data_IF_801180154668
#
_entry.id   IF_801180154668
#
_cell.length_a   1.000
_cell.length_b   1.000
_cell.length_c   1.000
_cell.angle_alpha   90.00
_cell.angle_beta   90.00
_cell.angle_gamma   90.00
#
_symmetry.space_group_name_H-M   'P 1'
#
loop_
_entity.id
_entity.type
_entity.pdbx_description
1 polymer ?
#
# COMPACT_ATOMS: atom_id res chain seq x y z
N UNK A 1 38.89 21.40 -38.03
CA UNK A 1 38.59 19.80 -38.14
C UNK A 1 39.64 19.51 -36.71
N UNK A 2 40.81 19.74 -37.11
CA UNK A 2 42.14 19.50 -35.82
C UNK A 2 40.85 19.93 -34.17
N UNK A 3 40.26 20.58 -34.14
CA UNK A 3 39.39 21.23 -33.42
C UNK A 3 38.39 20.38 -32.49
N UNK A 4 37.44 20.02 -33.82
CA UNK A 4 36.53 19.12 -33.66
C UNK A 4 36.82 17.96 -33.24
N UNK A 5 38.15 17.27 -33.66
CA UNK A 5 38.44 15.93 -33.06
C UNK A 5 39.02 16.28 -31.26
N UNK A 6 39.95 17.50 -31.37
CA UNK A 6 40.65 17.37 -29.75
C UNK A 6 38.78 17.86 -28.90
N UNK A 7 37.70 18.30 -29.11
CA UNK A 7 36.45 18.42 -28.76
C UNK A 7 36.00 16.82 -28.28
N UNK A 8 35.99 16.29 -29.23
CA UNK A 8 35.30 14.64 -29.58
C UNK A 8 36.19 14.02 -28.66
N UNK A 9 37.50 14.26 -28.25
CA UNK A 9 38.23 12.58 -27.59
C UNK A 9 37.79 13.72 -26.36
N UNK A 10 38.16 14.71 -26.12
CA UNK A 10 37.47 15.39 -24.30
C UNK A 10 36.40 15.36 -24.00
N UNK A 11 35.40 15.23 -25.08
CA UNK A 11 33.80 14.83 -24.41
C UNK A 11 33.95 13.13 -23.86
N UNK A 12 34.09 12.28 -24.63
CA UNK A 12 34.15 11.28 -24.97
C UNK A 12 35.12 10.96 -23.79
N UNK A 13 36.25 11.24 -23.20
CA UNK A 13 36.61 10.93 -22.22
C UNK A 13 36.13 11.44 -20.79
N UNK A 14 35.51 12.91 -21.07
CA UNK A 14 34.75 12.79 -19.80
C UNK A 14 33.30 12.18 -19.60
N UNK A 15 32.81 11.91 -20.34
CA UNK A 15 31.95 10.93 -20.78
C UNK A 15 31.76 9.37 -19.60
N UNK A 16 32.78 8.90 -20.60
CA UNK A 16 33.37 7.51 -19.74
C UNK A 16 34.21 7.89 -18.29
N UNK A 17 34.31 8.64 -17.94
CA UNK A 17 35.00 9.07 -16.44
C UNK A 17 34.07 8.83 -15.61
N UNK A 18 32.68 10.26 -16.20
CA UNK A 18 31.08 9.86 -15.34
C UNK A 18 30.78 8.46 -15.54
N UNK A 19 30.83 8.09 -16.77
CA UNK A 19 30.10 6.74 -16.85
C UNK A 19 30.62 5.67 -15.44
N UNK A 20 31.86 5.63 -15.06
CA UNK A 20 32.31 5.00 -14.22
C UNK A 20 32.55 5.67 -13.11
N UNK A 21 32.64 6.75 -12.97
CA UNK A 21 31.95 7.04 -11.45
C UNK A 21 30.55 7.13 -11.46
N UNK A 22 29.96 7.56 -12.27
CA UNK A 22 28.27 8.07 -11.33
C UNK A 22 27.70 6.39 -12.03
N UNK A 23 27.92 5.57 -12.71
CA UNK A 23 27.09 4.39 -13.14
C UNK A 23 27.80 3.38 -12.43
N UNK A 24 29.12 3.24 -12.22
CA UNK A 24 29.93 2.31 -11.08
C UNK A 24 29.90 2.20 -9.70
N UNK A 25 31.23 3.13 -9.59
CA UNK A 25 32.08 3.64 -8.02
C UNK A 25 30.72 4.45 -7.04
N UNK A 26 30.00 5.08 -7.75
CA UNK A 26 28.68 5.90 -6.61
C UNK A 26 27.87 5.00 -6.21
N UNK A 27 27.39 4.38 -7.19
CA UNK A 27 25.77 2.78 -6.88
C UNK A 27 26.64 2.17 -5.93
N UNK A 28 27.83 1.18 -6.40
CA UNK A 28 28.71 0.53 -5.93
C UNK A 28 29.14 0.81 -4.16
N UNK A 29 29.26 2.04 -3.91
CA UNK A 29 29.44 2.70 -2.64
C UNK A 29 28.46 2.94 -1.80
N UNK A 30 26.80 3.23 -2.65
CA UNK A 30 26.02 3.88 -1.83
C UNK A 30 25.00 2.02 -1.04
N UNK A 31 25.31 0.99 -2.45
CA UNK A 31 24.87 -0.44 -1.85
C UNK A 31 25.86 -1.15 -0.66
N UNK A 32 27.11 -0.82 -1.04
CA UNK A 32 27.80 -1.17 0.20
C UNK A 32 27.62 -0.61 1.56
N UNK A 33 27.49 1.01 1.84
CA UNK A 33 26.84 1.51 2.96
C UNK A 33 25.61 1.09 3.31
N UNK A 34 24.41 0.83 2.47
CA UNK A 34 23.50 0.10 2.86
C UNK A 34 23.35 -0.97 3.39
N UNK A 35 24.14 -2.48 2.76
CA UNK A 35 24.09 -3.14 3.41
C UNK A 35 25.17 -3.23 4.67
N UNK A 36 25.64 -2.33 4.76
CA UNK A 36 26.59 -2.42 6.07
C UNK A 36 25.88 -2.32 7.39
N UNK A 37 25.24 -0.86 6.96
CA UNK A 37 24.31 0.49 7.69
C UNK A 37 22.72 -0.16 7.82
N UNK A 38 22.19 -0.58 6.78
CA UNK A 38 20.79 -1.13 6.95
C UNK A 38 20.45 -1.85 6.36
N UNK A 39 20.85 -3.43 6.47
CA UNK A 39 20.89 -4.32 5.41
C UNK A 39 19.57 -4.78 5.45
N UNK A 40 18.37 -4.66 6.57
CA UNK A 40 16.93 -5.15 6.37
C UNK A 40 16.48 -4.18 5.34
N UNK A 41 16.73 -2.86 5.57
CA UNK A 41 16.13 -1.79 4.61
C UNK A 41 16.08 -2.22 3.55
N UNK A 42 17.64 -2.27 3.42
CA UNK A 42 18.42 -2.32 1.63
C UNK A 42 17.58 -3.11 1.30
N UNK A 43 17.36 -4.31 1.81
CA UNK A 43 17.05 -5.69 1.09
C UNK A 43 15.88 -5.92 1.27
N UNK A 44 14.45 -4.48 1.41
CA UNK A 44 13.21 -4.68 0.94
C UNK A 44 12.29 -4.66 2.65
N UNK A 45 12.91 -4.47 3.24
CA UNK A 45 12.37 -4.71 4.29
C UNK A 45 10.98 -5.80 4.71
N UNK A 46 11.79 -6.87 4.74
CA UNK A 46 11.30 -8.27 4.54
C UNK A 46 10.54 -8.72 5.97
N UNK A 47 9.60 -9.56 6.24
CA UNK A 47 8.86 -9.79 7.00
C UNK A 47 8.65 -11.13 7.16
N UNK A 48 8.99 -12.26 8.09
CA UNK A 48 9.75 -13.39 7.95
C UNK A 48 8.95 -14.10 9.21
N UNK A 49 8.28 -15.33 8.98
CA UNK A 49 8.19 -16.59 9.65
C UNK A 49 9.23 -16.66 10.38
N UNK A 50 9.14 -17.94 12.00
CA UNK A 50 10.43 -18.10 12.36
C UNK A 50 11.20 -18.92 11.88
N UNK A 51 10.54 -20.03 10.99
CA UNK A 51 10.75 -20.53 10.03
C UNK A 51 11.99 -20.13 8.40
N UNK A 52 11.90 -18.86 8.61
CA UNK A 52 12.36 -17.98 7.54
C UNK A 52 11.08 -17.76 6.02
N UNK A 53 10.29 -18.46 6.66
CA UNK A 53 9.26 -18.32 5.29
C UNK A 53 9.05 -16.62 5.28
N UNK A 54 9.31 -15.85 4.05
CA UNK A 54 8.75 -14.95 3.62
C UNK A 54 7.12 -14.54 3.82
N UNK A 55 6.68 -13.64 3.92
CA UNK A 55 5.48 -13.07 4.44
C UNK A 55 5.05 -12.09 3.77
N UNK A 56 5.94 -11.48 3.47
CA UNK A 56 6.22 -10.09 2.53
C UNK A 56 6.82 -8.92 3.10
N UNK A 57 6.41 -8.22 2.46
CA UNK A 57 7.37 -6.39 3.21
C UNK A 57 6.42 -5.59 3.48
N UNK A 58 7.03 -5.06 4.64
CA UNK A 58 5.99 -4.16 5.38
C UNK A 58 6.02 -2.68 4.44
N UNK A 59 7.16 -2.22 3.35
CA UNK A 59 6.60 -1.18 2.49
C UNK A 59 5.63 -1.51 1.68
N UNK A 60 5.09 -3.02 1.50
CA UNK A 60 4.00 -3.17 0.67
C UNK A 60 2.60 -3.75 0.68
N UNK A 61 1.46 -3.01 0.76
CA UNK A 61 0.33 -3.39 0.37
C UNK A 61 0.36 -5.15 -0.02
N UNK A 62 -0.72 -5.85 0.74
CA UNK A 62 -1.04 -6.95 0.16
C UNK A 62 -2.80 -7.28 -0.27
N UNK A 63 -3.07 -8.02 -0.33
CA UNK A 63 -4.02 -8.31 -1.01
C UNK A 63 -5.01 -9.18 0.02
N UNK A 64 -5.52 -8.27 1.13
CA UNK A 64 -6.52 -8.77 2.38
C UNK A 64 -8.33 -9.15 2.06
N UNK A 65 -8.68 -9.91 1.99
CA UNK A 65 -10.23 -10.02 1.45
C UNK A 65 -10.61 -10.79 2.25
N UNK A 66 -10.38 -11.14 3.21
CA UNK A 66 -11.10 -12.36 4.26
C UNK A 66 -11.58 -11.21 5.43
N UNK A 67 -12.69 -11.25 5.80
CA UNK A 67 -13.42 -10.66 7.02
C UNK A 67 -12.57 -11.00 8.05
N UNK A 68 -11.63 -11.65 8.52
CA UNK A 68 -10.62 -12.28 9.43
C UNK A 68 -9.83 -11.45 9.52
N UNK A 69 -9.44 -10.53 8.20
CA UNK A 69 -8.18 -9.46 8.58
C UNK A 69 -8.90 -8.05 8.23
N UNK A 70 -7.89 -6.97 8.50
CA UNK A 70 -7.63 -6.06 8.65
C UNK A 70 -7.83 -5.69 7.14
N UNK A 71 -8.21 -5.05 6.14
CA UNK A 71 -8.20 -4.60 4.70
C UNK A 71 -7.40 -3.44 4.71
N UNK A 72 -6.38 -3.28 3.21
CA UNK A 72 -5.83 -2.25 3.10
C UNK A 72 -6.51 -1.15 2.49
N UNK A 73 -6.07 -0.09 1.90
CA UNK A 73 -6.30 0.43 1.39
C UNK A 73 -6.74 0.38 -0.01
N UNK A 74 -7.92 0.51 -0.80
CA UNK A 74 -8.07 0.14 -2.46
C UNK A 74 -6.81 0.29 -3.43
N UNK A 75 -6.72 -0.61 -4.39
CA UNK A 75 -5.42 -0.87 -5.03
C UNK A 75 -5.55 -1.04 -6.77
N UNK A 76 -5.18 0.40 -7.29
CA UNK A 76 -4.81 0.06 -9.35
C UNK A 76 -3.89 -0.23 -9.42
N UNK A 77 -3.10 -1.16 -8.61
CA UNK A 77 -1.79 -1.30 -9.09
C UNK A 77 -1.95 -2.98 -9.66
N UNK A 78 -1.81 -2.96 -10.89
CA UNK A 78 -2.32 -4.23 -11.94
C UNK A 78 -3.77 -4.53 -12.09
N UNK A 79 -3.82 -5.83 -11.26
CA UNK A 79 -5.19 -6.13 -11.16
C UNK A 79 -5.55 -5.86 -9.52
N UNK A 80 -4.79 -5.58 -8.88
CA UNK A 80 -5.10 -4.85 -7.31
C UNK A 80 -3.73 -5.36 -6.77
N UNK A 81 -3.04 -4.80 -6.07
CA UNK A 81 -1.95 -4.91 -5.78
C UNK A 81 -0.39 -6.01 -6.29
N UNK A 82 -0.58 -5.65 -7.28
CA UNK A 82 0.80 -6.40 -8.17
C UNK A 82 1.51 -5.33 -7.92
N UNK A 83 2.78 -5.79 -7.25
CA UNK A 83 3.79 -4.91 -6.76
C UNK A 83 4.61 -4.91 -7.67
N UNK A 84 5.08 -5.67 -9.28
CA UNK A 84 5.36 -5.17 -10.32
C UNK A 84 4.74 -4.21 -11.23
N UNK A 85 3.75 -3.74 -11.06
CA UNK A 85 2.36 -3.03 -11.60
C UNK A 85 2.32 -1.59 -10.68
N UNK A 86 3.16 -1.14 -10.20
CA UNK A 86 2.64 -0.02 -9.14
C UNK A 86 2.17 0.97 -10.19
N UNK A 87 0.80 1.36 -9.71
CA UNK A 87 -0.24 2.68 -10.13
C UNK A 87 -0.87 3.02 -9.34
N UNK A 88 -1.58 4.32 -10.04
CA UNK A 88 -2.50 5.29 -9.50
C UNK A 88 -3.76 4.99 -10.74
N UNK A 89 -4.86 5.61 -10.23
CA UNK A 89 -5.62 5.85 -11.31
C UNK A 89 -5.66 6.92 -11.95
N UNK A 90 -4.70 8.05 -11.89
CA UNK A 90 -4.78 9.44 -12.01
C UNK A 90 -5.86 10.08 -12.56
N UNK A 91 -6.62 10.39 -11.48
CA UNK A 91 -8.07 10.87 -11.92
C UNK A 91 -7.90 11.82 -11.00
N UNK A 92 -8.59 12.98 -11.38
CA UNK A 92 -8.48 14.37 -11.14
C UNK A 92 -9.96 14.39 -9.97
N UNK A 93 -9.79 15.48 -8.79
CA UNK A 93 -11.26 15.49 -8.25
C UNK A 93 -12.50 15.78 -9.06
N UNK A 94 -12.59 16.60 -9.88
CA UNK A 94 -13.54 16.77 -10.65
C UNK A 94 -13.98 15.72 -11.83
N UNK A 95 -13.94 14.43 -11.72
CA UNK A 95 -13.64 13.03 -12.40
C UNK A 95 -15.14 12.39 -11.68
N UNK A 96 -15.89 12.41 -12.87
CA UNK A 96 -17.32 12.06 -12.45
C UNK A 96 -17.07 10.43 -12.42
N UNK A 97 -16.04 9.69 -13.39
CA UNK A 97 -15.48 8.87 -13.03
C UNK A 97 -14.51 8.07 -11.33
N UNK A 98 -14.34 9.12 -10.93
CA UNK A 98 -13.88 8.94 -9.86
C UNK A 98 -14.80 8.82 -8.57
N UNK A 99 -15.67 9.92 -8.81
CA UNK A 99 -16.79 10.29 -7.65
C UNK A 99 -17.76 9.50 -8.20
N UNK A 100 -18.32 8.88 -9.15
CA UNK A 100 -19.93 8.08 -9.53
C UNK A 100 -19.12 6.23 -9.86
N UNK A 101 -17.93 5.91 -10.26
CA UNK A 101 -17.38 4.81 -10.94
C UNK A 101 -17.95 4.85 -12.59
N UNK A 102 -18.03 3.60 -13.08
CA UNK A 102 -18.46 3.25 -14.45
C UNK A 102 -18.29 1.87 -14.44
N UNK A 103 -19.75 1.80 -14.57
CA UNK A 103 -20.56 0.46 -14.76
C UNK A 103 -21.80 -0.18 -16.00
N UNK A 104 -20.43 -1.27 -16.72
CA UNK A 104 -21.35 -1.03 -17.77
C UNK A 104 -22.66 -2.31 -17.36
N UNK A 105 -23.72 -1.70 -18.08
CA UNK A 105 -25.35 -2.37 -18.11
C UNK A 105 -25.75 -3.17 -19.67
N UNK A 106 -26.54 -4.33 -19.01
CA UNK A 106 -27.09 -5.15 -20.44
C UNK A 106 -28.28 -4.30 -20.75
N UNK A 107 -29.08 -4.78 -21.65
CA UNK A 107 -30.30 -4.22 -22.54
C UNK A 107 -31.24 -4.15 -21.34
N UNK A 108 -30.97 -5.27 -20.13
CA UNK A 108 -32.38 -4.79 -19.43
C UNK A 108 -32.08 -3.49 -17.90
N UNK A 109 -31.23 -2.94 -18.31
CA UNK A 109 -30.39 -1.56 -17.67
C UNK A 109 -29.72 -2.49 -16.10
N UNK A 110 -29.58 -3.65 -16.23
CA UNK A 110 -28.45 -4.59 -15.01
C UNK A 110 -27.19 -4.42 -15.45
N UNK A 111 -26.44 -4.22 -14.23
CA UNK A 111 -24.91 -3.92 -13.88
C UNK A 111 -24.60 -5.63 -14.27
N UNK A 112 -23.49 -5.51 -15.32
CA UNK A 112 -22.52 -6.78 -15.79
C UNK A 112 -21.58 -6.58 -15.49
N UNK A 113 -20.87 -7.36 -15.37
CA UNK A 113 -19.42 -7.85 -15.49
C UNK A 113 -18.81 -7.57 -16.99
N UNK A 114 -17.51 -6.17 -16.68
CA UNK A 114 -17.03 -5.77 -17.75
C UNK A 114 -15.75 -4.77 -17.29
N UNK A 115 -14.54 -5.14 -18.13
CA UNK A 115 -12.80 -4.76 -18.15
C UNK A 115 -12.76 -3.47 -18.19
N UNK A 116 -14.15 -2.61 -18.51
CA UNK A 116 -14.03 -1.14 -18.03
C UNK A 116 -14.52 -0.96 -16.65
N UNK A 117 -15.31 -1.74 -15.70
CA UNK A 117 -16.15 -1.17 -14.52
C UNK A 117 -14.89 -0.62 -14.09
N UNK A 118 -15.33 0.46 -13.41
CA UNK A 118 -14.50 1.02 -12.34
C UNK A 118 -15.50 1.35 -10.94
N UNK A 119 -15.18 0.57 -10.11
CA UNK A 119 -15.64 1.51 -8.51
C UNK A 119 -15.11 2.67 -8.59
N UNK A 120 -16.33 3.89 -8.19
CA UNK A 120 -15.82 5.00 -8.03
C UNK A 120 -15.78 5.16 -6.31
N UNK A 121 -15.77 6.40 -5.57
CA UNK A 121 -15.41 6.58 -4.48
C UNK A 121 -16.82 6.22 -3.72
N UNK A 122 -18.26 6.59 -4.39
CA UNK A 122 -19.29 6.36 -3.93
C UNK A 122 -19.75 4.70 -3.65
N UNK A 123 -19.05 4.01 -4.47
CA UNK A 123 -18.80 2.71 -5.02
C UNK A 123 -18.67 1.79 -3.59
N UNK A 124 -17.51 2.57 -3.42
CA UNK A 124 -16.64 2.29 -2.07
C UNK A 124 -16.73 2.70 -0.82
N UNK A 125 -17.43 3.65 -0.47
CA UNK A 125 -17.94 4.03 0.54
C UNK A 125 -19.15 3.26 0.96
N UNK A 126 -20.14 2.59 -0.19
CA UNK A 126 -21.28 1.94 0.28
C UNK A 126 -20.79 0.38 0.22
N UNK A 127 -19.51 -0.29 -0.05
CA UNK A 127 -19.32 -1.51 0.09
C UNK A 127 -18.70 -1.35 1.82
N UNK A 128 -17.93 -0.51 1.79
CA UNK A 128 -17.28 0.12 2.93
C UNK A 128 -18.15 -0.26 4.45
N UNK A 129 -19.29 0.42 4.19
CA UNK A 129 -19.89 0.78 5.08
C UNK A 129 -20.87 -0.48 5.46
N UNK A 130 -21.87 -1.59 3.91
CA UNK A 130 -21.90 -2.71 4.31
C UNK A 130 -21.31 -3.52 4.60
N UNK A 131 -19.89 -3.63 4.83
CA UNK A 131 -18.73 -4.56 5.40
C UNK A 131 -18.59 -4.51 7.11
N UNK A 132 -18.05 -3.48 7.27
CA UNK A 132 -18.41 -3.33 8.72
C UNK A 132 -19.33 -2.84 9.20
N UNK A 133 -20.66 -2.37 8.50
CA UNK A 133 -21.75 -2.91 9.53
C UNK A 133 -21.91 -1.36 9.98
N UNK A 134 -21.90 -0.35 9.08
CA UNK A 134 -21.52 0.84 9.24
C UNK A 134 -23.34 1.76 8.98
N UNK A 135 -23.61 2.66 9.73
CA UNK A 135 -24.83 3.30 9.18
C UNK A 135 -25.14 4.56 7.72
N UNK A 136 -25.91 4.45 7.28
CA UNK A 136 -25.43 5.48 6.51
C UNK A 136 -25.11 6.80 6.04
N UNK A 137 -25.10 7.32 7.23
CA UNK A 137 -25.02 8.50 7.64
C UNK A 137 -23.40 8.50 8.20
N UNK A 138 -22.84 7.46 8.70
CA UNK A 138 -21.55 7.06 9.46
C UNK A 138 -20.53 8.01 8.51
N UNK A 139 -18.75 8.37 9.15
CA UNK A 139 -18.63 9.12 8.21
C UNK A 139 -17.72 7.78 8.19
N UNK A 140 -16.95 7.99 6.85
CA UNK A 140 -16.14 6.90 6.49
C UNK A 140 -14.75 7.50 6.14
N UNK A 141 -13.71 7.18 6.89
CA UNK A 141 -12.17 7.74 6.56
C UNK A 141 -11.88 7.58 4.75
N UNK A 142 -11.26 8.59 4.47
CA UNK A 142 -10.73 8.75 3.26
C UNK A 142 -9.72 7.43 2.69
N UNK A 143 -9.00 7.10 3.09
CA UNK A 143 -8.09 5.84 2.87
C UNK A 143 -8.88 4.95 2.96
N UNK A 144 -10.13 4.50 3.70
CA UNK A 144 -10.79 3.54 2.88
C UNK A 144 -11.56 3.52 1.72
N UNK A 145 -11.62 4.61 1.33
CA UNK A 145 -12.22 4.58 -0.15
C UNK A 145 -11.12 5.52 -1.38
N UNK A 146 -10.07 5.51 -0.96
CA UNK A 146 -9.33 6.51 -2.09
C UNK A 146 -7.87 5.70 -2.09
N UNK A 147 -7.64 5.29 -3.42
CA UNK A 147 -6.95 4.34 -3.96
C UNK A 147 -5.71 5.20 -3.45
N UNK A 148 -4.52 4.55 -3.08
CA UNK A 148 -3.03 5.21 -3.00
C UNK A 148 -2.57 5.51 -4.08
N UNK A 149 -1.43 6.47 -4.09
CA UNK A 149 -0.93 6.81 -5.29
C UNK A 149 -0.07 5.59 -5.71
N UNK A 150 0.79 4.69 -5.01
CA UNK A 150 1.43 3.86 -6.01
C UNK A 150 0.69 2.48 -5.82
N UNK A 151 -0.90 2.10 -5.42
CA UNK A 151 -1.30 1.36 -5.19
C UNK A 151 -0.99 0.26 -4.45
N UNK A 152 0.05 0.34 -3.51
CA UNK A 152 0.66 -0.57 -2.92
C UNK A 152 0.97 0.57 -1.35
N UNK A 153 0.34 1.43 -0.77
CA UNK A 153 0.21 1.62 0.60
C UNK A 153 0.44 0.97 1.52
N UNK A 154 1.10 0.06 2.41
CA UNK A 154 0.95 -0.75 3.14
C UNK A 154 -0.02 -0.26 4.90
N UNK A 155 0.31 1.08 4.70
CA UNK A 155 -0.53 1.68 5.67
C UNK A 155 -2.16 2.18 5.93
N UNK A 156 -2.58 2.20 6.76
CA UNK A 156 -4.23 2.47 6.87
C UNK A 156 -4.26 3.86 8.29
N UNK A 157 -4.53 4.56 8.32
CA UNK A 157 -5.46 5.25 9.49
C UNK A 157 -5.54 5.19 10.38
N UNK A 158 -5.31 5.14 11.33
CA UNK A 158 -6.32 5.00 13.20
C UNK A 158 -7.19 4.53 13.18
N UNK A 159 -8.07 5.56 12.18
CA UNK A 159 -9.61 5.68 12.54
C UNK A 159 -10.01 4.44 11.27
N UNK A 160 -9.36 4.23 10.30
CA UNK A 160 -9.92 3.09 9.07
C UNK A 160 -9.51 1.54 10.29
N UNK A 161 -8.37 1.46 10.90
CA UNK A 161 -8.43 0.06 11.49
C UNK A 161 -9.27 0.36 12.51
N UNK A 162 -9.67 0.81 13.64
CA UNK A 162 -10.74 1.07 14.29
C UNK A 162 -12.13 0.74 14.12
N UNK A 163 -12.63 1.50 12.78
CA UNK A 163 -13.80 1.00 12.29
C UNK A 163 -13.93 -0.70 11.69
N UNK A 164 -12.68 -1.16 11.34
CA UNK A 164 -12.72 -2.45 10.73
C UNK A 164 -12.56 -3.18 12.16
N UNK A 165 -12.40 -2.70 13.59
CA UNK A 165 -12.07 -4.11 14.51
C UNK A 165 -13.31 -4.55 14.81
N UNK A 166 -14.27 -4.15 15.08
CA UNK A 166 -15.97 -5.01 15.09
C UNK A 166 -15.54 -6.42 14.31
N UNK A 167 -15.19 -5.45 12.83
CA UNK A 167 -15.81 -6.79 11.93
C UNK A 167 -14.77 -7.67 11.83
N UNK A 168 -13.83 -7.59 12.31
CA UNK A 168 -12.52 -8.13 12.53
C UNK A 168 -12.96 -9.82 14.05
N UNK A 169 -13.31 -8.64 14.85
CA UNK A 169 -13.67 -9.46 16.08
C UNK A 169 -14.51 -10.63 16.22
N UNK A 170 -15.60 -10.13 15.20
CA UNK A 170 -16.86 -11.08 14.92
C UNK A 170 -16.35 -12.40 14.36
N UNK A 171 -15.67 -12.25 12.91
CA UNK A 171 -15.13 -13.05 12.21
C UNK A 171 -13.92 -14.19 12.86
N UNK A 172 -13.26 -13.51 13.71
CA UNK A 172 -12.01 -14.20 14.58
C UNK A 172 -12.80 -14.70 16.09
N UNK A 173 -13.96 -14.23 16.48
CA UNK A 173 -14.68 -14.99 17.86
C UNK A 173 -13.97 -14.19 18.58
N UNK A 174 -13.51 -13.22 18.84
CA UNK A 174 -12.48 -12.74 19.54
C UNK A 174 -13.66 -11.16 20.11
N UNK A 175 -12.93 -10.74 21.17
CA UNK A 175 -13.81 -9.66 22.11
C UNK A 175 -12.97 -8.69 21.19
N UNK A 176 -14.14 -7.67 21.30
CA UNK A 176 -13.80 -6.24 20.14
C UNK A 176 -12.17 -6.04 21.16
N UNK A 177 -12.50 -5.53 21.98
CA UNK A 177 -11.69 -4.62 23.44
C UNK A 177 -10.29 -4.91 22.63
N UNK A 178 -10.05 -6.69 22.42
CA UNK A 178 -8.90 -7.17 22.58
C UNK A 178 -8.49 -6.74 20.91
N UNK A 179 -8.95 -6.92 19.93
CA UNK A 179 -8.62 -6.41 18.77
C UNK A 179 -8.15 -4.48 18.93
N UNK A 180 -8.93 -4.05 19.38
CA UNK A 180 -8.51 -2.50 19.13
C UNK A 180 -7.26 -2.43 20.01
N UNK A 181 -7.26 -3.29 21.42
CA UNK A 181 -6.22 -3.17 22.13
C UNK A 181 -4.57 -3.45 20.89
N UNK A 182 -5.07 -4.39 20.09
CA UNK A 182 -3.47 -4.65 19.41
C UNK A 182 -3.79 -3.74 18.09
N UNK A 183 -5.10 -2.98 17.88
CA UNK A 183 -4.60 -1.86 16.69
C UNK A 183 -3.94 -0.90 17.78
N UNK A 184 -4.22 -0.52 18.79
CA UNK A 184 -3.66 0.43 19.11
C UNK A 184 -1.88 0.30 20.27
N UNK A 185 -1.46 -0.83 20.10
CA UNK A 185 -0.13 -1.08 19.73
C UNK A 185 0.72 -1.64 18.79
N UNK A 186 -0.12 -1.39 17.84
CA UNK A 186 0.52 -1.16 16.67
C UNK A 186 0.38 0.40 16.09
N UNK A 187 -0.03 1.04 16.38
CA UNK A 187 0.09 2.31 15.77
C UNK A 187 1.10 3.09 15.58
N UNK A 188 1.99 3.50 14.80
CA UNK A 188 2.90 4.46 14.10
C UNK A 188 2.98 5.70 14.44
N UNK A 189 3.25 6.20 15.21
CA UNK A 189 3.52 7.65 15.36
C UNK A 189 4.20 8.59 13.88
N UNK A 190 3.99 9.94 13.88
CA UNK A 190 4.60 10.97 13.18
C UNK A 190 6.37 10.56 13.10
N UNK A 191 6.67 10.45 11.61
CA UNK A 191 7.86 10.40 11.96
C UNK A 191 8.61 11.84 12.22
N UNK A 192 9.37 11.38 13.33
CA UNK A 192 10.34 12.59 13.78
C UNK A 192 9.38 13.48 14.80
N UNK A 193 7.89 12.91 15.04
CA UNK A 193 6.73 13.27 16.08
C UNK A 193 6.42 14.93 14.92
N UNK A 194 7.27 15.17 13.51
CA UNK A 194 6.52 16.22 13.35
C UNK A 194 5.98 15.77 11.88
N UNK A 195 6.16 14.90 10.77
CA UNK A 195 5.92 13.89 9.80
C UNK A 195 4.82 13.69 9.42
N UNK A 196 3.91 13.72 8.63
CA UNK A 196 2.63 12.64 8.52
C UNK A 196 1.81 12.45 9.44
N UNK A 197 1.30 11.09 9.33
CA UNK A 197 0.43 11.21 10.15
C UNK A 197 0.36 10.19 10.99
N UNK A 198 -0.31 9.69 12.29
CA UNK A 198 -0.01 8.65 12.76
C UNK A 198 -1.06 7.27 12.22
N UNK A 199 -0.46 6.09 11.96
CA UNK A 199 -0.51 5.12 10.57
C UNK A 199 -0.41 3.86 11.35
N UNK A 200 -1.00 2.56 10.47
CA UNK A 200 -1.49 1.24 11.26
C UNK A 200 -0.82 0.15 10.07
N UNK A 201 0.28 -0.27 10.11
CA UNK A 201 0.85 -1.17 8.87
C UNK A 201 -0.27 -2.37 9.08
N UNK A 202 -1.04 -2.57 7.74
CA UNK A 202 -1.82 -4.09 7.62
C UNK A 202 -1.49 -5.16 7.69
N UNK A 203 -0.26 -5.49 7.18
CA UNK A 203 0.47 -6.80 6.79
C UNK A 203 0.85 -6.98 8.17
N UNK A 204 1.49 -5.81 9.15
CA UNK A 204 1.91 -6.49 10.79
C UNK A 204 1.04 -6.66 11.34
N UNK A 205 -0.13 -5.43 11.82
CA UNK A 205 -1.13 -5.72 12.50
C UNK A 205 -1.94 -7.37 11.80
N UNK A 206 -2.28 -8.06 10.74
CA UNK A 206 -2.64 -9.01 10.27
C UNK A 206 -1.90 -10.11 11.21
N UNK A 207 -0.49 -10.10 10.91
CA UNK A 207 0.65 -11.20 11.29
C UNK A 207 0.08 -11.21 12.68
N UNK A 208 0.13 -10.25 13.79
CA UNK A 208 -0.11 -9.84 14.96
C UNK A 208 -1.44 -10.67 15.60
N UNK A 209 -2.48 -10.69 14.84
CA UNK A 209 -3.96 -11.29 15.12
C UNK A 209 -3.86 -12.29 14.74
N UNK A 210 -3.05 -12.91 13.47
CA UNK A 210 -2.68 -14.76 13.62
C UNK A 210 -2.00 -15.45 14.51
N UNK A 211 -0.89 -14.41 14.93
CA UNK A 211 -0.37 -15.17 16.15
C UNK A 211 -1.28 -15.05 17.31
N UNK A 212 -2.04 -14.54 18.19
CA UNK A 212 -2.48 -13.91 18.98
C UNK A 212 -4.11 -15.56 18.43
N UNK A 213 -4.20 -15.70 17.94
CA UNK A 213 -5.08 -16.62 17.48
C UNK A 213 -4.16 -18.16 17.56
N UNK A 214 -3.15 -18.46 17.12
CA UNK A 214 -2.74 -19.63 17.44
C UNK A 214 -1.95 -19.88 19.30
N UNK A 215 -2.14 -19.11 19.65
CA UNK A 215 -1.86 -19.03 21.03
C UNK A 215 -3.17 -19.59 21.85
N UNK A 216 -3.93 -20.02 21.59
CA UNK A 216 -5.45 -20.73 21.95
C UNK A 216 -5.60 -22.15 21.40
#
# INVERSE_FOLDING_TARGET
>A
MKTILVEFKTSLLITLVFAVLLCGAYPLAVWAGGQLFFRQKANGSLVMDPDGTVRGSALLAQNFSSDRYFHPRPSAAGTGFDASSSNATNLGPTSDKLANGIHAKDAAGRDVDDLNNFDGIKDLVKAYRAENGLGADESVPADAVTRSASGLDPDISVQNATLQAARVARARKLPVVQVEALVASHVQDRDLRIFGQPRVNVLLLNLALDQESAGR
#
